data_IF_452487518057
#
_entry.id   IF_452487518057
#
_cell.length_a   1.000
_cell.length_b   1.000
_cell.length_c   1.000
_cell.angle_alpha   90.00
_cell.angle_beta   90.00
_cell.angle_gamma   90.00
#
_symmetry.space_group_name_H-M   'P 1'
#
loop_
_entity.id
_entity.type
_entity.pdbx_description
1 polymer ?
#
# COMPACT_ATOMS: atom_id res chain seq x y z
N UNK A 1 -32.64 -32.89 44.94
CA UNK A 1 -32.01 -31.33 45.42
C UNK A 1 -30.62 -31.71 45.91
N UNK A 2 -30.04 -32.41 46.64
CA UNK A 2 -28.90 -32.41 46.17
C UNK A 2 -28.00 -32.74 45.56
N UNK A 3 -28.34 -34.00 44.45
CA UNK A 3 -27.75 -34.21 42.99
C UNK A 3 -28.33 -32.90 42.35
N UNK A 4 -29.09 -32.49 42.58
CA UNK A 4 -29.55 -31.01 41.53
C UNK A 4 -27.97 -30.28 41.66
N UNK A 5 -28.15 -29.25 42.85
CA UNK A 5 -27.32 -29.06 43.07
C UNK A 5 -25.70 -29.27 42.48
N UNK A 6 -25.72 -30.13 42.41
CA UNK A 6 -23.95 -30.73 42.14
C UNK A 6 -23.71 -30.65 40.92
N UNK A 7 -24.88 -31.40 40.46
CA UNK A 7 -24.88 -30.97 38.97
C UNK A 7 -25.28 -29.63 38.59
N UNK A 8 -25.35 -28.81 38.96
CA UNK A 8 -25.14 -27.21 38.65
C UNK A 8 -23.84 -26.55 38.89
N UNK A 9 -23.49 -27.03 40.12
CA UNK A 9 -22.10 -27.06 40.32
C UNK A 9 -21.11 -27.27 39.32
N UNK A 10 -21.29 -28.81 38.79
CA UNK A 10 -20.47 -29.16 37.74
C UNK A 10 -20.46 -28.06 36.56
N UNK A 11 -21.63 -27.97 36.21
CA UNK A 11 -22.29 -27.33 34.62
C UNK A 11 -20.81 -25.63 35.25
N UNK A 12 -21.72 -24.85 36.12
CA UNK A 12 -20.56 -23.62 36.53
C UNK A 12 -19.18 -24.05 36.97
N UNK A 13 -18.37 -25.23 37.22
CA UNK A 13 -16.98 -25.41 36.98
C UNK A 13 -16.75 -25.09 36.42
N UNK A 14 -17.02 -26.23 34.93
CA UNK A 14 -17.03 -26.90 33.65
C UNK A 14 -17.11 -24.94 32.68
N UNK A 15 -18.29 -23.96 33.01
CA UNK A 15 -18.54 -23.14 32.18
C UNK A 15 -16.86 -22.02 32.53
N UNK A 16 -16.65 -21.81 33.99
CA UNK A 16 -15.73 -21.19 34.33
C UNK A 16 -14.31 -21.24 33.58
N UNK A 17 -14.07 -23.40 33.80
CA UNK A 17 -13.04 -23.74 32.90
C UNK A 17 -12.73 -23.36 31.39
N UNK A 18 -13.89 -23.21 30.93
CA UNK A 18 -13.86 -22.56 29.60
C UNK A 18 -13.61 -21.17 29.12
N UNK A 19 -14.87 -20.70 30.15
CA UNK A 19 -14.53 -19.15 30.31
C UNK A 19 -12.82 -18.39 30.17
N UNK A 20 -12.27 -19.60 31.45
CA UNK A 20 -10.90 -19.22 31.95
C UNK A 20 -9.47 -19.61 30.44
N UNK A 21 -10.01 -20.51 30.24
CA UNK A 21 -9.61 -20.84 28.62
C UNK A 21 -9.91 -19.82 27.73
N UNK A 22 -11.05 -19.59 27.61
CA UNK A 22 -11.23 -18.51 26.25
C UNK A 22 -10.45 -16.84 26.73
N UNK A 23 -10.40 -16.60 27.75
CA UNK A 23 -9.97 -15.46 28.58
C UNK A 23 -7.84 -15.99 28.06
N UNK A 24 -7.59 -16.70 28.71
CA UNK A 24 -6.36 -17.53 27.94
C UNK A 24 -5.61 -16.84 26.75
N UNK A 25 -6.51 -17.64 25.82
CA UNK A 25 -6.36 -17.39 24.02
C UNK A 25 -6.76 -16.06 23.99
N UNK A 26 -7.00 -15.08 24.51
CA UNK A 26 -7.65 -14.29 24.24
C UNK A 26 -6.42 -13.45 24.24
N UNK A 27 -5.91 -13.41 25.75
CA UNK A 27 -4.26 -13.00 26.16
C UNK A 27 -3.12 -13.40 25.53
N UNK A 28 -3.43 -14.43 24.75
CA UNK A 28 -2.45 -14.88 24.17
C UNK A 28 -2.70 -13.89 22.41
N UNK A 29 -3.59 -13.73 21.81
CA UNK A 29 -3.83 -12.88 20.49
C UNK A 29 -3.47 -11.51 21.53
N UNK A 30 -3.71 -11.03 22.72
CA UNK A 30 -3.47 -10.16 22.76
C UNK A 30 -1.98 -9.74 23.40
N UNK A 31 -1.13 -10.69 22.93
CA UNK A 31 0.35 -10.48 23.49
C UNK A 31 0.94 -9.87 22.35
N UNK A 32 0.52 -8.62 22.31
CA UNK A 32 1.39 -7.57 21.74
C UNK A 32 3.22 -7.45 22.61
N UNK A 33 3.90 -7.99 22.16
CA UNK A 33 5.32 -7.52 22.22
C UNK A 33 5.72 -6.09 22.45
N UNK A 34 4.87 -5.65 23.46
CA UNK A 34 4.75 -4.36 24.21
C UNK A 34 6.54 -4.23 24.47
N UNK A 35 7.24 -3.30 23.86
CA UNK A 35 8.90 -3.13 24.40
C UNK A 35 8.67 -2.20 25.75
N UNK A 36 9.66 -2.28 26.72
CA UNK A 36 9.93 -1.48 27.87
C UNK A 36 9.02 -1.10 28.56
N UNK A 37 8.75 0.20 28.71
CA UNK A 37 7.86 0.95 29.58
C UNK A 37 6.16 0.43 29.94
N UNK A 38 5.81 0.52 28.75
CA UNK A 38 4.34 0.45 28.02
C UNK A 38 3.58 -1.28 29.21
N UNK A 39 4.66 -2.41 28.90
CA UNK A 39 4.61 -3.49 29.73
C UNK A 39 3.98 -3.20 30.96
N UNK A 40 5.01 -2.33 31.97
CA UNK A 40 5.24 -2.11 33.10
C UNK A 40 4.06 -1.15 33.43
N UNK A 41 3.79 -0.25 32.73
CA UNK A 41 2.70 0.55 33.36
C UNK A 41 1.44 -0.11 32.42
N UNK A 42 1.08 -1.24 31.60
CA UNK A 42 0.03 -1.85 31.54
C UNK A 42 0.16 -2.79 32.97
N UNK A 43 0.81 -3.22 33.54
CA UNK A 43 1.18 -4.52 34.45
C UNK A 43 0.63 -3.71 35.71
N UNK A 44 1.26 -2.05 36.11
CA UNK A 44 0.63 -1.64 37.16
C UNK A 44 -1.27 -1.36 37.02
N UNK A 45 -1.14 -0.68 35.77
CA UNK A 45 -2.72 -0.82 36.10
C UNK A 45 -3.69 -1.50 35.59
N UNK A 46 -3.60 -2.62 35.31
CA UNK A 46 -3.94 -3.73 35.27
C UNK A 46 -4.21 -4.89 37.07
N UNK A 47 -2.98 -4.24 37.82
CA UNK A 47 -2.67 -5.03 38.93
C UNK A 47 -3.61 -4.11 40.02
N UNK A 48 -4.59 -4.93 40.57
CA UNK A 48 -5.14 -4.60 41.62
C UNK A 48 -4.78 -3.45 42.88
N UNK A 49 -3.43 -3.84 43.20
CA UNK A 49 -2.41 -3.35 44.20
C UNK A 49 -2.09 -2.04 43.77
N UNK A 50 -1.88 -1.07 43.14
CA UNK A 50 -1.54 0.03 43.16
C UNK A 50 -2.72 0.76 43.38
N UNK A 51 -1.84 2.47 43.78
CA UNK A 51 -2.84 3.25 44.23
C UNK A 51 -3.71 3.97 43.48
N UNK A 52 -5.13 4.13 43.17
CA UNK A 52 -5.53 4.76 42.60
C UNK A 52 -5.28 6.18 41.25
N UNK A 53 -4.09 6.70 41.79
CA UNK A 53 -4.07 8.13 41.76
C UNK A 53 -2.75 8.02 40.66
N UNK A 54 -1.88 6.86 41.22
CA UNK A 54 -0.72 6.22 40.13
C UNK A 54 -1.61 5.67 39.12
N UNK A 55 -2.46 5.02 38.79
CA UNK A 55 -2.97 4.32 37.71
C UNK A 55 -3.89 5.17 36.84
N UNK A 56 -4.56 6.57 38.02
CA UNK A 56 -4.58 7.51 36.72
C UNK A 56 -3.34 7.87 36.27
N UNK A 57 -2.68 8.58 36.73
CA UNK A 57 -1.33 9.36 36.05
C UNK A 57 -1.01 8.57 35.17
N UNK A 58 -0.67 7.48 35.40
CA UNK A 58 -0.10 6.36 34.57
C UNK A 58 -0.86 5.98 33.26
N UNK A 59 -2.05 5.99 32.95
CA UNK A 59 -2.93 6.06 32.03
C UNK A 59 -3.03 7.35 31.01
N UNK A 60 -3.09 8.81 32.11
CA UNK A 60 -2.61 10.40 31.17
C UNK A 60 -1.01 10.25 30.78
N UNK A 61 -0.41 9.16 31.09
CA UNK A 61 0.94 8.94 30.49
C UNK A 61 0.62 8.32 28.98
N UNK A 62 0.09 7.10 28.80
CA UNK A 62 -0.16 6.40 27.98
C UNK A 62 -0.89 7.05 26.79
N UNK A 63 -1.98 7.80 27.41
CA UNK A 63 -2.89 8.39 26.75
C UNK A 63 -1.97 9.33 25.53
N UNK A 64 -1.12 10.68 26.55
CA UNK A 64 -0.31 10.98 25.80
C UNK A 64 0.93 10.97 24.89
N UNK A 65 1.28 9.02 25.21
CA UNK A 65 1.83 8.62 24.08
C UNK A 65 1.13 8.40 23.02
N UNK A 66 -0.07 7.68 22.96
CA UNK A 66 -0.97 7.12 22.09
C UNK A 66 -1.02 8.18 21.18
N UNK A 67 -1.34 9.76 21.58
CA UNK A 67 -1.77 10.30 21.21
C UNK A 67 -0.90 11.32 20.34
N UNK A 68 0.13 11.17 20.55
CA UNK A 68 1.65 11.49 19.66
C UNK A 68 2.25 11.11 18.39
N UNK A 69 1.61 9.36 18.80
CA UNK A 69 1.86 8.42 17.96
C UNK A 69 0.99 8.38 17.03
N UNK A 70 -0.44 8.02 17.20
CA UNK A 70 -0.87 8.84 16.00
C UNK A 70 -0.61 10.24 15.41
N UNK A 71 -0.15 11.39 16.10
CA UNK A 71 -0.28 12.58 14.87
C UNK A 71 1.16 11.60 14.20
N UNK A 72 2.35 11.56 14.48
CA UNK A 72 3.49 10.82 14.07
C UNK A 72 3.09 9.94 12.97
N UNK A 73 1.92 8.92 12.77
CA UNK A 73 1.43 8.15 11.96
C UNK A 73 0.98 9.02 10.51
N UNK A 74 0.40 10.23 11.23
CA UNK A 74 -0.60 10.56 10.43
C UNK A 74 0.42 11.42 9.20
N UNK A 75 1.16 12.50 10.24
CA UNK A 75 2.44 13.08 9.41
C UNK A 75 3.53 12.11 8.48
N UNK A 76 3.61 10.52 8.93
CA UNK A 76 4.19 9.70 7.93
C UNK A 76 3.54 9.51 6.85
N UNK A 77 1.82 9.08 7.07
CA UNK A 77 0.92 8.81 5.84
C UNK A 77 0.97 10.14 4.99
N UNK A 78 0.90 10.83 5.53
CA UNK A 78 0.81 12.14 4.68
C UNK A 78 2.25 12.33 3.60
N UNK A 79 3.20 12.10 4.46
CA UNK A 79 4.84 12.12 3.78
C UNK A 79 4.54 10.82 2.63
N UNK A 80 4.01 9.75 2.70
CA UNK A 80 4.43 8.48 1.85
C UNK A 80 2.93 8.28 1.33
N UNK A 81 2.25 8.46 1.39
CA UNK A 81 0.79 8.12 0.98
C UNK A 81 0.35 7.08 0.92
N UNK A 82 1.30 6.44 2.16
CA UNK A 82 0.75 4.91 2.39
C UNK A 82 0.00 4.71 3.66
N UNK A 83 -1.30 4.70 3.62
CA UNK A 83 -1.95 4.12 4.98
C UNK A 83 -2.01 2.87 5.58
N UNK A 84 -1.85 2.87 6.60
CA UNK A 84 -1.76 1.20 7.26
C UNK A 84 -3.38 1.40 7.71
N UNK A 85 -3.98 0.27 7.34
CA UNK A 85 -5.33 -0.66 7.87
C UNK A 85 -5.33 -1.25 8.76
N UNK A 86 -4.44 -1.99 8.73
CA UNK A 86 -4.49 -3.13 10.19
C UNK A 86 -3.20 -4.10 9.96
N UNK A 87 -2.41 -4.22 10.92
CA UNK A 87 -1.24 -4.44 11.57
C UNK A 87 -1.42 -5.80 12.92
N UNK A 88 -0.95 -7.08 11.98
CA UNK A 88 -1.32 -8.02 12.76
C UNK A 88 0.11 -8.83 13.07
N UNK A 89 0.44 -9.27 14.85
CA UNK A 89 1.93 -9.79 14.60
C UNK A 89 1.50 -11.53 15.46
N UNK A 90 1.78 -12.45 15.41
CA UNK A 90 1.98 -13.67 15.80
C UNK A 90 3.14 -14.59 15.93
N UNK A 91 3.16 -14.96 17.47
CA UNK A 91 4.30 -14.89 18.14
C UNK A 91 4.64 -16.52 17.39
N UNK A 92 5.55 -16.87 16.57
CA UNK A 92 5.93 -18.26 15.78
C UNK A 92 7.51 -18.90 16.30
N UNK A 93 7.01 -20.18 16.90
CA UNK A 93 8.09 -21.30 17.01
C UNK A 93 8.91 -21.06 16.05
N UNK A 94 10.37 -20.22 16.48
CA UNK A 94 11.62 -20.79 15.38
C UNK A 94 12.11 -22.30 15.14
N UNK A 95 12.68 -23.14 14.05
CA UNK A 95 13.04 -24.40 14.44
C UNK A 95 14.20 -24.81 15.47
N UNK A 96 14.10 -25.82 16.23
CA UNK A 96 15.17 -26.26 17.03
C UNK A 96 16.55 -26.07 16.35
N UNK A 97 16.63 -26.24 15.63
CA UNK A 97 18.07 -26.17 14.93
C UNK A 97 18.41 -24.93 15.22
N UNK A 98 17.85 -23.59 14.63
CA UNK A 98 18.39 -22.18 14.54
C UNK A 98 18.06 -21.70 16.67
N UNK A 99 17.32 -22.32 17.13
CA UNK A 99 17.65 -22.43 18.37
C UNK A 99 18.37 -23.20 19.32
N UNK A 100 18.90 -23.84 19.00
CA UNK A 100 19.82 -24.87 19.67
C UNK A 100 21.68 -23.98 19.03
N UNK A 101 21.59 -23.37 17.66
CA UNK A 101 22.50 -22.72 17.47
C UNK A 101 22.74 -21.26 18.41
N UNK A 102 21.95 -20.30 18.38
CA UNK A 102 21.49 -19.72 19.16
C UNK A 102 21.79 -19.72 20.51
N UNK A 103 21.63 -20.76 21.46
CA UNK A 103 21.14 -21.10 22.64
C UNK A 103 23.11 -21.67 22.84
N UNK A 104 23.68 -22.31 22.17
CA UNK A 104 25.33 -22.49 21.33
C UNK A 104 25.77 -21.45 21.97
N UNK A 105 25.55 -20.45 20.73
CA UNK A 105 26.11 -18.86 21.23
C UNK A 105 25.91 -18.14 22.37
N UNK A 106 25.71 -18.61 23.05
CA UNK A 106 24.74 -17.65 24.56
C UNK A 106 23.69 -16.69 24.21
N UNK A 107 23.09 -16.83 23.27
CA UNK A 107 22.09 -15.94 23.06
C UNK A 107 20.54 -16.61 23.20
N UNK A 108 19.44 -15.92 22.49
CA UNK A 108 17.83 -16.16 22.42
C UNK A 108 17.66 -16.06 21.27
N UNK A 109 16.56 -16.90 20.76
CA UNK A 109 16.28 -16.32 18.82
C UNK A 109 14.48 -16.66 19.16
N UNK A 110 13.76 -15.59 19.15
CA UNK A 110 12.13 -15.48 18.56
C UNK A 110 11.83 -15.45 17.05
N UNK A 111 10.91 -15.77 16.95
CA UNK A 111 9.91 -15.47 15.84
C UNK A 111 8.50 -15.09 15.60
N UNK A 112 8.36 -13.87 14.84
CA UNK A 112 7.18 -13.59 14.88
C UNK A 112 6.24 -13.56 13.21
N UNK A 113 4.93 -13.91 12.83
CA UNK A 113 4.29 -13.78 11.71
C UNK A 113 4.04 -12.63 11.49
N UNK A 114 4.25 -11.53 10.80
CA UNK A 114 3.97 -9.93 10.94
C UNK A 114 2.91 -9.76 9.58
N UNK A 115 1.83 -9.48 9.88
CA UNK A 115 0.97 -9.29 8.01
C UNK A 115 0.39 -7.66 8.98
N UNK A 116 0.78 -6.88 7.31
CA UNK A 116 0.31 -5.82 7.56
C UNK A 116 -0.30 -5.34 6.57
N UNK A 117 -1.39 -4.62 6.73
CA UNK A 117 -2.55 -4.49 5.40
C UNK A 117 -2.43 -2.81 4.94
N UNK A 118 -2.74 -2.19 3.80
CA UNK A 118 -2.28 -1.08 3.74
C UNK A 118 -2.93 -0.90 2.53
N UNK A 119 -3.42 0.82 2.18
CA UNK A 119 -4.04 1.24 0.56
C UNK A 119 -2.40 2.49 0.64
N UNK A 120 -2.19 2.74 -0.67
CA UNK A 120 -1.69 3.48 -1.39
C UNK A 120 -2.17 4.25 -2.19
N UNK A 121 -2.40 5.49 -2.10
CA UNK A 121 -3.58 5.90 -3.02
C UNK A 121 -4.70 5.00 -3.41
N UNK A 122 -5.08 3.93 -4.05
CA UNK A 122 -6.31 2.76 -4.78
C UNK A 122 -5.78 1.98 -4.42
N UNK A 123 -4.41 1.36 -4.47
CA UNK A 123 -3.99 0.53 -4.59
C UNK A 123 -3.92 -0.20 -2.97
N UNK A 124 -4.51 -1.36 -2.94
CA UNK A 124 -4.57 -2.24 -1.83
C UNK A 124 -3.48 -2.97 -1.71
N UNK A 125 -3.02 -2.94 -0.63
CA UNK A 125 -1.91 -4.70 -0.62
C UNK A 125 -1.71 -5.01 0.86
N UNK A 126 -1.65 -6.24 0.72
CA UNK A 126 -0.89 -6.88 2.35
C UNK A 126 0.15 -7.60 1.88
N UNK A 127 1.57 -7.52 3.30
CA UNK A 127 2.23 -7.85 2.54
C UNK A 127 3.02 -9.08 4.20
N UNK A 128 2.89 -10.50 4.14
CA UNK A 128 3.23 -10.63 5.36
C UNK A 128 4.68 -11.28 5.15
N UNK A 129 5.30 -11.39 6.52
CA UNK A 129 6.83 -11.77 6.32
C UNK A 129 7.06 -12.35 7.88
N UNK A 130 7.75 -13.17 7.92
CA UNK A 130 8.21 -13.88 8.97
C UNK A 130 9.87 -12.94 9.79
N UNK A 131 9.80 -12.45 10.86
CA UNK A 131 10.64 -11.59 11.74
C UNK A 131 11.25 -12.28 12.85
N UNK A 132 12.40 -13.06 12.44
CA UNK A 132 13.40 -13.58 13.70
C UNK A 132 14.39 -12.51 14.27
N UNK A 133 13.99 -12.81 15.64
CA UNK A 133 14.80 -11.70 16.27
C UNK A 133 15.79 -12.68 17.08
N UNK A 134 17.32 -12.72 16.82
CA UNK A 134 18.61 -12.83 17.67
C UNK A 134 18.88 -11.70 18.58
N UNK A 135 18.55 -12.35 19.88
CA UNK A 135 19.19 -11.57 21.20
C UNK A 135 20.67 -12.40 21.92
N UNK A 136 21.68 -11.41 21.74
CA UNK A 136 22.79 -11.83 22.28
C UNK A 136 23.55 -10.27 22.98
N UNK A 137 23.14 -10.77 24.81
CA UNK A 137 23.61 -9.69 25.45
C UNK A 137 22.75 -8.36 25.45
N UNK A 138 23.17 -7.24 25.49
CA UNK A 138 22.65 -6.05 25.02
C UNK A 138 22.24 -5.86 23.23
N UNK A 139 22.74 -6.62 22.11
CA UNK A 139 22.62 -6.72 20.92
C UNK A 139 21.49 -7.50 20.53
N UNK A 140 20.59 -7.33 19.45
CA UNK A 140 19.80 -7.52 18.63
C UNK A 140 19.69 -7.08 17.24
N UNK A 141 19.75 -8.73 16.32
CA UNK A 141 20.05 -8.59 15.18
C UNK A 141 18.28 -9.29 14.57
N UNK A 142 17.78 -8.45 13.42
CA UNK A 142 16.77 -8.89 13.31
C UNK A 142 16.92 -9.60 12.12
N UNK A 143 16.37 -10.31 11.43
CA UNK A 143 16.22 -11.26 10.16
C UNK A 143 14.92 -11.33 9.43
N UNK A 144 14.79 -10.81 8.35
CA UNK A 144 13.33 -11.03 7.69
C UNK A 144 13.20 -11.88 6.93
N UNK A 145 12.28 -13.10 6.85
CA UNK A 145 12.17 -14.17 6.29
C UNK A 145 10.55 -13.91 5.62
N UNK A 146 10.52 -15.18 4.38
CA UNK A 146 9.14 -15.84 3.65
C UNK A 146 7.99 -14.63 3.75
N UNK A 147 8.72 -13.85 2.86
CA UNK A 147 7.88 -12.51 2.47
C UNK A 147 7.08 -13.09 1.41
N UNK A 148 5.89 -12.59 1.62
CA UNK A 148 4.64 -12.68 0.30
C UNK A 148 4.01 -11.39 0.05
N UNK A 149 3.61 -10.94 -0.60
CA UNK A 149 3.05 -10.08 -1.32
C UNK A 149 1.67 -9.98 -1.80
N UNK A 150 0.48 -9.94 -1.80
CA UNK A 150 -0.63 -10.16 -1.83
C UNK A 150 -1.51 -8.44 -2.63
N UNK A 151 -1.64 -8.12 -3.77
CA UNK A 151 -2.22 -7.11 -4.05
C UNK A 151 -3.41 -7.43 -5.43
N UNK A 152 -4.20 -6.77 -5.57
CA UNK A 152 -5.52 -6.84 -6.55
C UNK A 152 -5.34 -7.33 -7.80
N UNK A 153 -6.07 -8.45 -8.64
CA UNK A 153 -5.44 -8.84 -9.58
C UNK A 153 -5.59 -7.39 -11.26
N UNK A 154 -6.60 -6.47 -10.79
CA UNK A 154 -6.36 -5.47 -11.71
C UNK A 154 -4.79 -4.83 -11.81
N UNK A 155 -3.97 -5.25 -10.77
CA UNK A 155 -3.09 -4.47 -10.15
C UNK A 155 -1.56 -4.83 -10.94
N UNK A 156 -1.87 -6.79 -10.23
CA UNK A 156 -0.99 -7.87 -10.41
C UNK A 156 -0.24 -7.44 -12.28
N UNK A 157 -1.06 -6.84 -13.23
CA UNK A 157 -0.21 -7.21 -14.81
C UNK A 157 0.85 -6.21 -14.42
N UNK A 158 1.00 -5.22 -13.84
CA UNK A 158 2.10 -4.03 -13.44
C UNK A 158 2.90 -4.81 -12.68
N UNK A 159 2.73 -5.55 -11.63
CA UNK A 159 3.52 -5.40 -10.69
C UNK A 159 3.86 -7.17 -10.66
N UNK A 160 3.59 -8.12 -11.54
CA UNK A 160 3.74 -9.82 -11.06
C UNK A 160 5.42 -9.90 -11.13
N UNK A 161 6.19 -9.25 -12.34
CA UNK A 161 7.63 -9.51 -12.41
C UNK A 161 8.23 -9.09 -11.11
N UNK A 162 7.75 -7.96 -10.72
CA UNK A 162 8.46 -6.87 -9.58
C UNK A 162 8.12 -7.92 -8.11
N UNK A 163 7.05 -8.13 -7.90
CA UNK A 163 6.90 -8.68 -7.02
C UNK A 163 7.73 -10.32 -6.65
N UNK A 164 6.93 -11.06 -7.96
CA UNK A 164 8.09 -11.88 -7.49
C UNK A 164 9.75 -12.06 -7.05
N UNK A 165 10.33 -10.78 -7.96
CA UNK A 165 12.12 -10.12 -6.96
C UNK A 165 12.04 -9.81 -6.02
N UNK A 166 10.93 -9.30 -5.61
CA UNK A 166 10.93 -8.59 -4.17
C UNK A 166 10.98 -9.58 -3.22
N UNK A 167 9.85 -10.58 -3.23
CA UNK A 167 9.54 -11.70 -2.54
C UNK A 167 10.62 -12.18 -2.59
N UNK A 168 11.79 -12.83 -3.38
CA UNK A 168 12.61 -13.47 -3.82
C UNK A 168 13.92 -12.80 -2.75
N UNK A 169 14.14 -11.61 -2.60
CA UNK A 169 15.07 -10.83 -1.65
C UNK A 169 14.52 -10.28 -1.34
N UNK A 170 13.58 -10.41 0.06
CA UNK A 170 12.99 -10.31 0.69
C UNK A 170 12.91 -8.53 1.21
N UNK A 171 13.18 -7.55 0.09
CA UNK A 171 13.19 -5.94 0.36
C UNK A 171 12.26 -5.70 -0.08
N UNK A 172 11.89 -5.60 1.73
CA UNK A 172 10.20 -4.61 1.83
C UNK A 172 10.70 -3.37 1.78
N UNK A 173 11.69 -2.90 1.52
CA UNK A 173 11.85 -1.44 1.24
C UNK A 173 11.48 -0.65 -0.12
N UNK A 174 12.27 -1.98 -1.20
CA UNK A 174 12.09 -1.91 -2.24
C UNK A 174 10.86 -1.86 -2.91
N UNK A 175 9.54 -2.56 -2.35
CA UNK A 175 8.65 -2.55 -2.46
C UNK A 175 7.78 -1.33 -2.13
N UNK A 176 7.68 -1.15 -0.88
CA UNK A 176 7.16 0.52 -0.74
C UNK A 176 7.65 1.57 -1.43
N UNK A 177 8.94 1.69 -1.97
CA UNK A 177 9.52 2.70 -2.46
C UNK A 177 9.09 2.70 -3.96
N UNK A 178 9.18 1.58 -4.83
CA UNK A 178 7.95 1.41 -5.87
C UNK A 178 6.44 1.88 -5.94
N UNK A 179 6.23 1.19 -5.03
CA UNK A 179 4.58 1.08 -4.86
C UNK A 179 3.92 2.50 -4.93
N UNK A 180 4.65 3.49 -4.02
CA UNK A 180 4.77 4.98 -3.85
C UNK A 180 4.79 5.54 -5.13
N UNK A 181 5.71 5.73 -6.11
CA UNK A 181 6.58 6.02 -7.28
C UNK A 181 5.45 5.50 -8.25
N UNK A 182 5.29 4.30 -8.15
CA UNK A 182 3.70 4.42 -9.32
C UNK A 182 2.88 5.04 -8.85
N UNK A 183 2.23 5.09 -7.99
CA UNK A 183 1.26 5.52 -7.13
C UNK A 183 1.26 7.12 -7.32
N UNK A 184 2.12 7.85 -7.47
CA UNK A 184 2.78 9.08 -7.79
C UNK A 184 1.81 9.60 -9.22
N UNK A 185 3.12 8.62 -10.12
CA UNK A 185 2.76 8.52 -11.50
C UNK A 185 1.31 8.17 -11.93
N UNK A 186 0.18 7.42 -11.37
CA UNK A 186 -0.79 7.52 -11.51
C UNK A 186 -1.39 8.68 -11.28
N UNK A 187 -1.54 9.47 -9.63
CA UNK A 187 -1.82 10.57 -9.53
C UNK A 187 -1.59 11.77 -10.67
N UNK A 188 -0.31 11.63 -11.05
CA UNK A 188 -0.05 13.02 -11.85
C UNK A 188 -0.82 12.80 -13.22
N UNK A 189 -0.87 11.75 -14.07
CA UNK A 189 -1.93 11.34 -14.79
C UNK A 189 -3.11 11.75 -14.94
N UNK A 190 -3.82 11.33 -13.76
CA UNK A 190 -5.29 11.83 -13.12
C UNK A 190 -5.50 13.33 -12.93
N UNK A 191 -4.49 14.50 -12.44
CA UNK A 191 -4.76 15.17 -12.27
C UNK A 191 -4.41 15.97 -13.39
N UNK A 192 -3.80 15.59 -14.26
CA UNK A 192 -3.30 16.80 -15.45
C UNK A 192 -4.84 15.97 -16.55
N UNK A 193 -5.49 14.98 -16.71
CA UNK A 193 -6.31 14.52 -17.42
C UNK A 193 -7.84 15.32 -16.96
N UNK A 194 -7.92 15.62 -15.51
CA UNK A 194 -8.91 15.92 -14.88
C UNK A 194 -8.89 17.68 -15.00
N UNK A 195 -7.53 18.14 -15.05
CA UNK A 195 -7.25 19.91 -15.62
C UNK A 195 -7.75 20.01 -17.13
N UNK A 196 -7.39 18.88 -17.82
CA UNK A 196 -7.33 19.27 -19.15
C UNK A 196 -9.30 19.27 -19.55
N UNK A 197 -9.39 18.16 -18.99
CA UNK A 197 -11.08 18.13 -19.22
C UNK A 197 -11.99 19.69 -18.23
N UNK A 198 -11.18 20.30 -17.78
CA UNK A 198 -11.88 20.79 -16.79
C UNK A 198 -11.88 22.24 -17.65
N UNK A 199 -10.28 22.66 -18.50
CA UNK A 199 -10.08 23.45 -18.57
C UNK A 199 -10.85 23.94 -20.53
N UNK A 200 -10.62 22.83 -21.42
CA UNK A 200 -11.25 22.23 -22.70
C UNK A 200 -12.24 21.02 -22.59
N UNK A 201 -13.53 21.21 -21.57
CA UNK A 201 -14.35 20.48 -22.10
C UNK A 201 -15.06 20.21 -23.21
N UNK A 202 -15.01 20.91 -24.32
CA UNK A 202 -15.35 20.45 -25.63
C UNK A 202 -14.84 19.92 -26.78
N UNK A 203 -13.38 19.42 -25.97
CA UNK A 203 -11.98 19.10 -26.97
C UNK A 203 -12.02 17.78 -26.19
N UNK A 204 -11.65 17.74 -25.06
CA UNK A 204 -11.21 16.58 -23.87
C UNK A 204 -12.53 15.96 -23.19
N UNK A 205 -12.33 14.60 -23.43
CA UNK A 205 -13.41 13.51 -23.09
C UNK A 205 -12.65 12.24 -22.41
N UNK A 206 -13.51 11.73 -21.34
CA UNK A 206 -12.69 11.02 -20.66
C UNK A 206 -13.61 9.15 -20.08
N UNK A 207 -13.54 8.79 -21.83
CA UNK A 207 -14.84 8.04 -22.03
C UNK A 207 -14.80 6.56 -20.28
N UNK A 208 -13.81 6.51 -19.75
CA UNK A 208 -12.93 5.49 -18.59
C UNK A 208 -13.08 6.70 -17.31
N UNK A 209 -13.73 7.66 -17.58
CA UNK A 209 -12.90 8.45 -16.01
C UNK A 209 -11.96 8.33 -16.31
N UNK A 210 -11.60 9.76 -15.16
CA UNK A 210 -10.06 10.22 -14.50
C UNK A 210 -8.97 9.43 -14.32
N UNK A 211 -9.30 8.09 -14.43
CA UNK A 211 -8.64 7.62 -13.80
C UNK A 211 -7.84 6.20 -15.09
N UNK A 212 -8.53 6.28 -15.64
CA UNK A 212 -7.83 5.63 -17.26
C UNK A 212 -6.65 6.24 -17.59
N UNK A 213 -6.27 4.82 -17.91
CA UNK A 213 -4.78 5.01 -18.98
C UNK A 213 -5.43 5.95 -20.57
N UNK A 214 -6.70 6.38 -20.89
CA UNK A 214 -7.13 6.78 -22.01
C UNK A 214 -7.68 7.92 -21.94
N UNK A 215 -7.29 9.02 -22.89
CA UNK A 215 -8.02 10.68 -22.95
C UNK A 215 -8.40 10.49 -24.49
N UNK A 216 -9.58 10.44 -24.72
CA UNK A 216 -9.82 11.30 -26.46
C UNK A 216 -10.05 12.63 -26.26
N UNK A 217 -9.36 13.04 -27.37
CA UNK A 217 -9.36 14.12 -27.96
C UNK A 217 -10.24 14.66 -29.39
N UNK A 218 -11.09 15.37 -29.41
CA UNK A 218 -12.56 15.34 -30.60
C UNK A 218 -12.39 17.07 -30.75
N UNK A 219 -11.93 16.54 -32.40
CA UNK A 219 -12.03 18.59 -32.64
C UNK A 219 -13.85 18.03 -33.31
N UNK A 220 -14.44 19.36 -32.64
CA UNK A 220 -15.57 20.02 -33.49
C UNK A 220 -15.97 19.91 -34.46
N UNK A 221 -15.01 20.35 -35.39
CA UNK A 221 -15.22 20.64 -36.28
C UNK A 221 -15.15 19.28 -37.33
N UNK A 222 -14.21 18.43 -36.80
CA UNK A 222 -14.44 17.24 -37.65
C UNK A 222 -14.88 15.63 -37.11
N UNK A 223 -16.01 15.83 -36.72
CA UNK A 223 -16.99 14.90 -36.35
C UNK A 223 -16.52 13.32 -37.16
N UNK A 224 -15.68 12.71 -36.23
CA UNK A 224 -15.61 11.41 -36.27
C UNK A 224 -13.58 11.44 -36.38
N UNK A 225 -13.18 12.08 -36.45
CA UNK A 225 -11.80 12.84 -35.88
C UNK A 225 -11.30 12.45 -34.60
N UNK A 226 -10.47 11.66 -34.48
CA UNK A 226 -10.32 11.64 -32.68
C UNK A 226 -9.11 11.69 -32.50
N UNK A 227 -8.08 11.93 -31.74
CA UNK A 227 -7.06 11.83 -31.17
C UNK A 227 -7.03 11.35 -29.71
N UNK A 228 -6.44 9.68 -29.72
CA UNK A 228 -6.41 9.25 -28.28
C UNK A 228 -4.82 9.33 -27.78
N UNK A 229 -4.90 9.57 -26.91
CA UNK A 229 -3.83 9.56 -25.51
C UNK A 229 -4.02 8.89 -24.46
N UNK A 230 -2.69 7.77 -25.07
CA UNK A 230 -2.50 6.37 -23.73
C UNK A 230 -1.32 7.03 -23.15
N UNK A 231 -1.72 6.62 -21.92
CA UNK A 231 -0.56 6.97 -20.85
C UNK A 231 -0.97 6.08 -19.84
N UNK A 232 0.24 5.38 -20.24
CA UNK A 232 0.66 3.92 -19.53
C UNK A 232 1.86 4.41 -18.18
N UNK A 233 1.53 3.54 -16.98
CA UNK A 233 2.67 3.76 -16.10
C UNK A 233 3.51 1.75 -15.61
N UNK A 234 4.40 1.88 -15.91
CA UNK A 234 4.96 0.36 -16.10
C UNK A 234 5.96 0.32 -15.28
N UNK A 235 5.88 -0.79 -13.85
CA UNK A 235 7.19 -1.61 -13.37
C UNK A 235 7.74 -2.68 -13.74
N UNK A 236 8.73 -1.88 -13.82
CA UNK A 236 10.29 -3.69 -14.17
C UNK A 236 10.55 -4.18 -13.42
N UNK A 237 10.89 -5.16 -13.63
CA UNK A 237 11.70 -6.28 -12.39
C UNK A 237 12.50 -5.93 -11.25
N UNK A 238 13.26 -4.62 -11.43
CA UNK A 238 14.01 -4.08 -10.35
C UNK A 238 13.37 -2.81 -9.59
N UNK A 239 12.47 -2.62 -9.64
CA UNK A 239 11.21 -1.33 -8.86
C UNK A 239 11.58 -0.29 -9.66
N UNK A 240 11.80 -0.36 -11.15
CA UNK A 240 11.82 1.11 -11.54
C UNK A 240 10.91 1.24 -11.99
N UNK A 241 10.16 2.68 -12.37
CA UNK A 241 8.55 2.70 -12.80
C UNK A 241 8.88 4.13 -13.86
N UNK A 242 8.32 3.60 -14.61
CA UNK A 242 8.16 4.09 -16.28
C UNK A 242 7.04 4.18 -16.67
N UNK A 243 6.72 5.86 -17.02
CA UNK A 243 5.79 6.75 -17.58
C UNK A 243 5.92 6.51 -18.90
N UNK A 244 4.79 6.22 -19.77
CA UNK A 244 4.95 6.45 -21.22
C UNK A 244 3.80 6.72 -21.73
N UNK A 245 3.31 7.89 -22.77
CA UNK A 245 2.32 9.09 -23.13
C UNK A 245 2.51 8.94 -24.64
N UNK A 246 1.56 8.04 -25.36
CA UNK A 246 1.09 7.93 -26.97
C UNK A 246 0.20 8.73 -27.33
N UNK A 247 0.29 9.77 -28.51
CA UNK A 247 -0.43 9.78 -29.29
C UNK A 247 -1.20 9.04 -30.83
N UNK A 248 -2.60 8.56 -30.44
CA UNK A 248 -3.06 7.88 -31.58
C UNK A 248 -4.00 8.60 -32.34
N UNK A 249 -3.81 8.59 -33.31
CA UNK A 249 -5.17 9.41 -34.71
C UNK A 249 -5.73 8.48 -34.92
N UNK A 250 -7.09 8.33 -34.59
CA UNK A 250 -7.81 7.83 -34.84
C UNK A 250 -8.72 8.53 -36.07
N UNK A 251 -8.65 8.14 -37.29
CA UNK A 251 -9.00 8.73 -38.31
C UNK A 251 -10.57 7.73 -39.32
N UNK A 252 -11.34 7.98 -39.38
CA UNK A 252 -12.51 7.29 -39.93
C UNK A 252 -12.09 7.00 -41.38
N UNK A 253 -12.61 5.71 -42.09
CA UNK A 253 -11.62 5.00 -42.95
C UNK A 253 -11.84 5.74 -44.49
N UNK A 254 -13.28 6.19 -44.37
CA UNK A 254 -13.40 7.30 -45.26
C UNK A 254 -12.93 8.51 -45.33
N UNK A 255 -12.22 9.15 -44.67
CA UNK A 255 -11.64 10.53 -44.26
C UNK A 255 -9.99 9.88 -44.89
N UNK A 256 -9.53 8.60 -44.16
CA UNK A 256 -8.33 7.80 -44.88
C UNK A 256 -8.42 8.04 -46.85
N UNK A 257 -9.11 8.12 -47.55
CA UNK A 257 -9.09 7.72 -48.77
C UNK A 257 -8.70 9.64 -49.01
N UNK A 258 -8.87 10.05 -48.44
CA UNK A 258 -8.63 11.62 -48.76
C UNK A 258 -7.08 11.91 -48.97
N UNK A 259 -6.47 11.51 -48.42
CA UNK A 259 -4.84 11.84 -47.75
C UNK A 259 -4.18 10.90 -48.70
N UNK A 260 -3.37 11.26 -49.70
CA UNK A 260 -2.54 11.66 -50.74
C UNK A 260 -0.70 10.30 -50.37
N UNK A 261 -1.15 10.37 -48.59
CA UNK A 261 0.18 9.76 -47.91
C UNK A 261 -0.77 9.64 -46.55
N UNK A 262 0.32 8.95 -46.17
CA UNK A 262 -0.45 8.51 -44.79
C UNK A 262 -0.13 9.57 -43.56
N UNK A 263 -1.52 10.15 -43.27
CA UNK A 263 -1.48 11.22 -42.91
C UNK A 263 -1.04 11.08 -41.29
N UNK A 264 -0.57 10.28 -40.43
CA UNK A 264 -0.11 9.77 -39.51
C UNK A 264 1.64 9.96 -39.13
N UNK A 265 1.98 9.98 -40.48
CA UNK A 265 3.36 10.20 -40.50
C UNK A 265 4.10 11.39 -39.83
N UNK A 266 4.78 11.76 -38.52
CA UNK A 266 4.77 13.08 -38.12
C UNK A 266 3.77 13.31 -37.07
N UNK A 267 2.99 13.15 -36.53
CA UNK A 267 2.12 13.95 -34.88
C UNK A 267 2.87 12.94 -33.85
N UNK A 268 3.16 11.53 -34.04
CA UNK A 268 3.51 11.25 -32.72
C UNK A 268 5.26 11.40 -32.84
N UNK A 269 5.76 12.01 -33.65
CA UNK A 269 7.36 12.23 -33.80
C UNK A 269 7.32 14.24 -33.09
N UNK A 270 6.59 14.69 -33.81
CA UNK A 270 6.17 16.31 -33.09
C UNK A 270 5.54 15.76 -31.81
N UNK A 271 5.03 15.28 -31.40
CA UNK A 271 4.76 15.04 -29.72
C UNK A 271 5.69 13.98 -28.85
N UNK A 272 6.31 13.38 -29.42
CA UNK A 272 7.60 12.94 -28.72
C UNK A 272 8.44 14.09 -28.33
N UNK A 273 8.34 15.30 -29.45
CA UNK A 273 9.75 16.37 -29.51
C UNK A 273 8.79 17.00 -28.55
N UNK A 274 7.39 17.72 -28.16
CA UNK A 274 7.40 18.41 -26.91
C UNK A 274 7.26 17.92 -26.12
N UNK A 275 7.06 16.67 -25.50
CA UNK A 275 7.32 16.00 -24.84
C UNK A 275 8.79 15.77 -24.05
N UNK A 276 9.72 15.60 -24.47
CA UNK A 276 11.05 16.41 -24.53
C UNK A 276 11.29 17.70 -23.89
N UNK A 277 10.62 18.87 -25.02
CA UNK A 277 10.84 20.31 -24.30
C UNK A 277 9.94 20.52 -23.16
N UNK A 278 8.68 20.29 -22.95
CA UNK A 278 7.95 20.65 -22.52
C UNK A 278 7.69 19.97 -21.28
N UNK A 279 7.80 18.47 -21.25
CA UNK A 279 7.20 17.62 -20.43
C UNK A 279 5.65 17.47 -21.05
N UNK A 280 5.01 16.10 -20.63
CA UNK A 280 4.35 15.22 -20.68
C UNK A 280 2.84 16.58 -20.69
N UNK A 281 2.44 17.50 -19.43
CA UNK A 281 1.66 17.87 -19.42
C UNK A 281 1.49 19.18 -20.52
N UNK A 282 2.93 20.28 -20.51
CA UNK A 282 2.88 21.45 -21.32
C UNK A 282 2.70 20.66 -22.49
N UNK A 283 3.33 19.24 -23.50
CA UNK A 283 3.22 19.01 -24.14
C UNK A 283 1.15 18.51 -25.06
N UNK A 284 0.98 17.77 -24.13
CA UNK A 284 -0.43 17.82 -24.03
C UNK A 284 -1.33 19.03 -24.16
N UNK A 285 -1.13 20.01 -23.60
CA UNK A 285 -1.91 21.23 -23.25
C UNK A 285 -1.34 22.15 -24.65
N UNK A 286 -0.18 21.93 -25.06
CA UNK A 286 -0.15 22.23 -26.52
C UNK A 286 -0.87 22.18 -27.78
N UNK A 287 -1.09 20.19 -27.49
CA UNK A 287 -1.66 19.53 -28.86
C UNK A 287 -3.28 20.02 -28.69
N UNK A 288 -4.30 20.17 -27.42
CA UNK A 288 -5.02 20.52 -27.23
C UNK A 288 -5.70 22.23 -27.52
N UNK A 289 -4.51 22.89 -26.71
CA UNK A 289 -4.81 23.93 -27.76
C UNK A 289 -4.30 24.38 -28.78
N UNK A 290 -3.49 23.69 -29.94
CA UNK A 290 -3.44 23.66 -31.46
C UNK A 290 -5.16 22.91 -31.93
N UNK A 291 -5.52 22.13 -31.13
CA UNK A 291 -7.24 21.74 -31.72
C UNK A 291 -7.98 22.65 -31.99
N UNK A 292 -7.64 23.62 -30.42
CA UNK A 292 -9.07 24.96 -30.23
C UNK A 292 -8.71 26.16 -31.00
N UNK A 293 -7.19 26.38 -31.58
CA UNK A 293 -6.99 27.44 -32.51
C UNK A 293 -7.19 27.24 -33.89
N UNK A 294 -8.11 26.85 -34.27
CA UNK A 294 -8.34 26.49 -35.67
C UNK A 294 -10.13 27.20 -35.73
N UNK A 295 -9.95 27.75 -35.24
CA UNK A 295 -11.50 28.81 -35.24
C UNK A 295 -11.28 30.19 -35.86
#
# INVERSE_FOLDING_TARGET
MEAELEAELQKLQAEVTDLEKQLQDQRRVMDFDFRGNLLHTLGVVCSQSAVPMERQMLALRLQEEVDELEEDLKRQTQMNGIRVVSCRRRREEESLEKKAVAERAGGSISAQRVCVSGVCSELSFQVEFKLSELKFGSRTKQTLSDLNIVMEESDLQSFSSFLSRVEESQDLLLFFRTLRTFCERCDERRRTFAHLQTEHPSIVSLPEGQRSEVMTLSLPQLPGCVLLVHWSVQVNKEGGVKSSVELLPKIPENALQLFQSSPVAGAAEAFHSLQRILGVEGALETVVMAMSHDQ
#
